data_IF_713587409973
#
_entry.id   IF_713587409973
#
_cell.length_a   1.000
_cell.length_b   1.000
_cell.length_c   1.000
_cell.angle_alpha   90.00
_cell.angle_beta   90.00
_cell.angle_gamma   90.00
#
_symmetry.space_group_name_H-M   'P 1'
#
loop_
_entity.id
_entity.type
_entity.pdbx_description
1 polymer ?
#
# COMPACT_ATOMS: atom_id res chain seq x y z
N UNK A 1 6.45 14.95 7.96
CA UNK A 1 6.72 15.29 6.88
C UNK A 1 6.38 14.08 5.75
N UNK A 2 4.84 14.15 5.35
CA UNK A 2 4.66 13.21 4.63
C UNK A 2 5.00 12.93 3.21
N UNK A 3 4.58 11.97 2.28
CA UNK A 3 4.99 11.86 1.04
C UNK A 3 4.44 10.85 0.19
N UNK A 4 4.49 10.67 -0.83
CA UNK A 4 4.12 9.65 -1.77
C UNK A 4 5.22 8.81 -2.40
N UNK A 5 5.03 7.32 -2.06
CA UNK A 5 5.83 6.19 -2.30
C UNK A 5 4.78 5.74 -3.49
N UNK A 6 5.80 5.49 -4.37
CA UNK A 6 5.17 4.88 -5.67
C UNK A 6 6.03 3.67 -5.81
N UNK A 7 5.32 2.34 -6.14
CA UNK A 7 6.31 1.09 -6.59
C UNK A 7 6.92 1.26 -7.94
N UNK A 8 7.74 0.81 -8.69
CA UNK A 8 8.61 0.94 -9.35
C UNK A 8 9.17 -0.52 -9.95
N UNK A 9 8.23 -1.10 -11.03
CA UNK A 9 9.04 -2.47 -11.00
C UNK A 9 10.04 -2.40 -11.83
N UNK A 10 10.75 -3.73 -11.90
CA UNK A 10 12.30 -3.52 -12.50
C UNK A 10 12.06 -3.96 -14.25
N UNK A 11 10.92 -4.39 -14.68
CA UNK A 11 10.05 -4.75 -15.68
C UNK A 11 8.99 -4.21 -16.22
N UNK A 12 8.38 -3.51 -16.57
CA UNK A 12 6.41 -2.78 -16.78
C UNK A 12 5.66 -4.33 -17.02
N UNK A 13 6.47 -4.68 -17.46
CA UNK A 13 5.38 -6.27 -17.91
C UNK A 13 5.26 -6.87 -16.72
N UNK A 14 5.88 -6.42 -15.10
CA UNK A 14 5.62 -7.35 -14.34
C UNK A 14 3.93 -7.19 -13.60
N UNK A 15 3.70 -5.91 -13.51
CA UNK A 15 2.71 -5.15 -13.69
C UNK A 15 1.82 -4.91 -14.33
N UNK A 16 1.72 -5.06 -15.54
CA UNK A 16 0.84 -4.65 -16.92
C UNK A 16 -0.76 -5.16 -16.62
N UNK A 17 -1.66 -4.35 -16.85
CA UNK A 17 -2.97 -5.30 -15.97
C UNK A 17 -3.31 -5.49 -14.74
N UNK A 18 -2.51 -5.47 -13.43
CA UNK A 18 -2.43 -5.16 -12.18
C UNK A 18 -3.20 -4.56 -11.61
N UNK A 19 -4.65 -4.63 -11.12
CA UNK A 19 -4.68 -3.29 -10.16
C UNK A 19 -4.28 -2.76 -9.30
N UNK A 20 -4.14 -1.65 -8.95
CA UNK A 20 -3.57 -0.61 -8.07
C UNK A 20 -4.20 -0.90 -6.90
N UNK A 21 -3.49 -0.46 -5.79
CA UNK A 21 -4.07 0.34 -4.21
C UNK A 21 -3.26 1.28 -3.92
N UNK A 22 -3.75 2.42 -3.15
CA UNK A 22 -3.31 3.22 -2.14
C UNK A 22 -3.96 3.05 -0.87
N UNK A 23 -2.13 3.12 -0.17
CA UNK A 23 -2.56 2.77 1.09
C UNK A 23 -2.18 4.07 1.69
N UNK A 24 -3.05 4.61 2.94
CA UNK A 24 -2.69 6.12 3.49
C UNK A 24 -2.64 5.52 5.03
N UNK A 25 -1.40 6.41 5.43
CA UNK A 25 -0.98 6.19 6.79
C UNK A 25 -0.94 7.70 7.34
N UNK A 26 -0.28 7.23 8.97
CA UNK A 26 0.07 8.61 9.46
C UNK A 26 1.27 9.07 9.17
N UNK A 27 2.08 10.30 8.73
CA UNK A 27 2.91 10.77 9.33
C UNK A 27 3.52 10.83 10.37
N UNK A 28 4.79 10.89 10.31
CA UNK A 28 5.65 11.28 11.82
C UNK A 28 5.34 11.56 12.19
N UNK A 29 4.87 12.52 13.92
CA UNK A 29 3.69 13.35 14.49
C UNK A 29 2.68 13.01 14.99
N UNK A 30 1.35 11.85 13.92
CA UNK A 30 0.11 11.58 13.89
C UNK A 30 0.12 10.10 14.39
N UNK A 31 -0.94 10.20 14.86
CA UNK A 31 -1.41 8.48 15.43
C UNK A 31 -2.98 8.25 14.97
N UNK A 32 -3.49 7.58 13.68
CA UNK A 32 -4.26 6.75 13.39
C UNK A 32 -3.91 5.72 12.49
N UNK A 33 -4.78 4.49 12.50
CA UNK A 33 -4.96 3.21 11.34
C UNK A 33 -4.82 3.78 9.75
N UNK A 34 -3.77 2.49 9.50
CA UNK A 34 -3.71 2.82 8.14
C UNK A 34 -4.65 2.19 7.32
N UNK A 35 -5.11 2.98 6.32
CA UNK A 35 -6.23 1.99 5.49
C UNK A 35 -5.77 2.01 4.06
N UNK A 36 -6.60 1.11 3.20
CA UNK A 36 -6.56 1.18 1.97
C UNK A 36 -7.64 1.55 1.16
N UNK A 37 -7.19 2.24 -0.01
CA UNK A 37 -8.24 2.30 -1.37
C UNK A 37 -7.48 1.53 -2.45
N UNK A 38 -8.83 1.21 -3.55
CA UNK A 38 -8.86 0.80 -4.93
C UNK A 38 -9.90 -0.47 -5.08
N UNK A 39 -9.52 -1.05 -5.95
CA UNK A 39 -8.65 -0.85 -7.03
C UNK A 39 -8.52 0.19 -7.94
N UNK A 40 -7.56 0.64 -8.73
CA UNK A 40 -7.73 1.83 -9.55
C UNK A 40 -6.45 1.29 -10.97
N UNK A 41 -6.30 1.73 -11.77
CA UNK A 41 -5.11 2.22 -12.55
C UNK A 41 -4.01 2.70 -11.93
N UNK A 42 -2.63 2.58 -12.60
CA UNK A 42 -1.33 3.03 -11.71
C UNK A 42 -2.07 4.63 -11.70
N UNK A 43 -1.86 5.10 -12.85
CA UNK A 43 -2.65 6.76 -12.92
C UNK A 43 -2.89 7.74 -11.78
N UNK A 44 -4.44 6.51 -11.94
CA UNK A 44 -5.22 7.09 -11.28
C UNK A 44 -5.15 6.74 -9.91
N UNK A 45 -4.53 5.87 -9.09
CA UNK A 45 -3.96 5.55 -8.05
C UNK A 45 -2.94 6.98 -7.53
N UNK A 46 -1.57 7.11 -8.54
CA UNK A 46 -0.65 7.80 -8.32
C UNK A 46 -1.48 9.21 -8.01
N UNK A 47 -2.47 10.01 -9.02
CA UNK A 47 -2.92 11.22 -8.82
C UNK A 47 -3.75 11.33 -7.73
N UNK A 48 -4.46 10.31 -7.14
CA UNK A 48 -5.38 10.17 -6.09
C UNK A 48 -4.22 10.36 -4.74
N UNK A 49 -3.38 9.77 -4.95
CA UNK A 49 -2.06 9.59 -3.48
C UNK A 49 -1.43 11.38 -3.65
N UNK A 50 -0.97 11.99 -4.68
CA UNK A 50 -0.39 13.54 -4.79
C UNK A 50 -1.57 14.38 -4.40
N UNK A 51 -3.48 14.07 -4.67
CA UNK A 51 -3.93 14.77 -4.63
C UNK A 51 -4.37 14.95 -3.34
N UNK A 52 -4.22 13.63 -2.11
CA UNK A 52 -4.08 13.70 -0.63
C UNK A 52 -2.91 14.28 -0.10
N UNK A 53 -2.12 13.81 -0.09
CA UNK A 53 -1.10 13.92 0.36
C UNK A 53 -0.67 15.78 -0.06
N UNK A 54 -1.23 16.58 -0.68
CA UNK A 54 -1.21 17.95 -1.03
C UNK A 54 -2.48 18.84 -0.02
N UNK A 55 -3.36 18.25 -0.37
CA UNK A 55 -4.39 18.65 0.70
C UNK A 55 -4.14 18.43 2.44
N UNK A 56 -3.71 17.46 2.62
CA UNK A 56 -3.46 16.90 4.24
C UNK A 56 -1.81 16.76 4.46
N UNK A 57 -1.74 17.71 5.47
CA UNK A 57 -0.25 17.53 6.41
C UNK A 57 -0.65 16.70 7.19
N UNK A 58 0.79 15.85 7.42
CA UNK A 58 0.55 14.37 8.34
C UNK A 58 0.42 13.09 8.07
N UNK A 59 -0.05 12.82 6.53
CA UNK A 59 -0.85 11.93 5.72
C UNK A 59 0.78 11.39 4.73
N UNK A 60 1.12 10.46 4.84
CA UNK A 60 1.63 9.37 3.85
C UNK A 60 1.04 8.45 3.05
N UNK A 61 1.66 8.43 1.63
CA UNK A 61 0.77 7.82 0.72
C UNK A 61 1.53 6.51 0.00
N UNK A 62 1.56 5.01 -0.07
CA UNK A 62 2.10 4.05 -0.60
C UNK A 62 0.73 3.49 -1.62
N UNK A 63 1.45 3.93 -2.97
CA UNK A 63 1.01 2.75 -4.47
C UNK A 63 1.73 2.08 -4.91
N UNK A 64 0.95 1.17 -4.53
CA UNK A 64 1.22 -0.44 -5.31
C UNK A 64 0.41 -1.48 -5.84
N UNK A 65 0.73 -2.33 -7.07
CA UNK A 65 -0.12 -3.04 -7.59
C UNK A 65 -0.38 -4.07 -6.96
N UNK A 66 -1.51 -4.85 -6.69
CA UNK A 66 -2.18 -5.76 -6.08
C UNK A 66 -1.62 -7.30 -6.17
N UNK A 67 -0.59 -7.66 -6.05
CA UNK A 67 0.29 -9.02 -6.79
C UNK A 67 -0.76 -9.97 -6.09
N UNK A 68 -1.16 -11.31 -7.46
CA UNK A 68 -2.41 -12.56 -6.62
C UNK A 68 -1.59 -13.48 -6.22
N UNK A 69 -1.84 -13.96 -4.80
CA UNK A 69 -1.11 -15.02 -4.23
C UNK A 69 -1.61 -15.76 -4.99
N UNK A 70 -0.92 -17.10 -5.33
CA UNK A 70 -1.42 -18.52 -6.04
C UNK A 70 -1.76 -19.51 -5.05
N UNK A 71 -1.04 -19.68 -3.82
CA UNK A 71 -1.49 -20.48 -3.25
C UNK A 71 -1.70 -20.25 -1.88
N UNK A 72 -2.94 -21.10 -1.54
CA UNK A 72 -3.51 -21.36 -0.03
C UNK A 72 -2.31 -21.61 1.02
N UNK A 73 -1.18 -22.11 1.34
CA UNK A 73 -0.45 -22.02 2.27
C UNK A 73 0.45 -20.90 2.25
N UNK A 74 0.96 -19.88 1.48
CA UNK A 74 1.30 -18.47 1.37
C UNK A 74 0.65 -17.78 2.29
N UNK A 75 -0.66 -17.69 1.87
CA UNK A 75 -1.84 -16.55 2.69
C UNK A 75 -2.07 -16.95 4.12
N UNK A 76 -2.06 -18.58 4.49
CA UNK A 76 -1.99 -19.09 5.73
C UNK A 76 -0.47 -18.63 6.68
N UNK A 77 0.88 -18.88 6.43
CA UNK A 77 2.30 -18.50 6.69
C UNK A 77 1.70 -16.92 6.98
N UNK A 78 1.33 -16.24 5.92
CA UNK A 78 1.24 -14.84 6.10
C UNK A 78 0.15 -14.58 7.44
N UNK A 79 -0.93 -15.01 7.73
CA UNK A 79 -1.89 -15.36 9.02
C UNK A 79 -0.90 -15.45 10.18
N UNK A 80 -0.02 -16.75 10.05
CA UNK A 80 0.58 -16.92 11.03
C UNK A 80 1.98 -16.10 11.62
N UNK A 81 2.41 -15.49 10.29
CA UNK A 81 3.26 -14.61 11.01
C UNK A 81 3.42 -13.21 11.16
N UNK A 82 1.91 -12.54 11.12
CA UNK A 82 1.32 -11.59 11.82
C UNK A 82 1.00 -11.90 12.73
N UNK A 83 0.26 -13.25 13.30
CA UNK A 83 -0.22 -13.31 14.94
C UNK A 83 0.84 -13.32 15.62
N UNK A 84 2.05 -13.79 15.29
CA UNK A 84 3.80 -13.62 16.41
C UNK A 84 3.91 -12.37 16.44
N UNK A 85 3.86 -11.38 15.65
CA UNK A 85 4.22 -10.34 15.69
C UNK A 85 3.03 -9.35 16.76
N UNK A 86 2.16 -9.82 16.97
CA UNK A 86 1.32 -9.42 17.61
C UNK A 86 1.42 -9.52 19.08
N UNK A 87 1.82 -10.58 19.39
CA UNK A 87 2.39 -11.37 20.49
C UNK A 87 3.22 -11.90 20.81
N UNK A 88 4.52 -10.56 21.05
CA UNK A 88 6.47 -11.12 20.67
C UNK A 88 6.63 -11.70 22.23
N UNK A 89 6.72 -12.93 22.31
CA UNK A 89 6.53 -13.59 23.47
C UNK A 89 8.16 -12.70 24.64
#
# INVERSE_FOLDING_TARGET
>A
MGGVVVYEPDDETEVEGLPWAVTFEASSGEEWASFVCGPYEREDAVGLAEAVVSQRTGVSAIVEPLLPVEDVADVLATIDELREEEDPE
#
